data_IF_061237764196
#
_entry.id   IF_061237764196
#
_cell.length_a   1.000
_cell.length_b   1.000
_cell.length_c   1.000
_cell.angle_alpha   90.00
_cell.angle_beta   90.00
_cell.angle_gamma   90.00
#
_symmetry.space_group_name_H-M   'P 1'
#
loop_
_entity.id
_entity.type
_entity.pdbx_description
1 polymer ?
#
# COMPACT_ATOMS: atom_id res chain seq x y z
N UNK A 1 -6.84 -68.21 38.94
CA UNK A 1 -6.07 -67.82 37.91
C UNK A 1 -6.63 -66.75 37.19
N UNK A 2 -6.62 -65.60 37.94
CA UNK A 2 -7.25 -63.92 37.47
C UNK A 2 -6.86 -64.12 35.71
N UNK A 3 -7.91 -63.52 34.85
CA UNK A 3 -7.49 -62.28 34.56
C UNK A 3 -8.98 -61.09 33.86
N UNK A 4 -8.96 -59.97 34.79
CA UNK A 4 -9.81 -59.10 34.00
C UNK A 4 -9.08 -58.78 32.75
N UNK A 5 -10.10 -58.13 31.94
CA UNK A 5 -10.35 -57.57 30.60
C UNK A 5 -11.05 -56.82 30.19
N UNK A 6 -11.88 -55.96 30.84
CA UNK A 6 -12.14 -54.85 30.59
C UNK A 6 -11.02 -53.86 29.48
N UNK A 7 -12.04 -53.60 28.10
CA UNK A 7 -11.25 -52.48 27.60
C UNK A 7 -12.22 -51.77 26.59
N UNK A 8 -13.23 -51.12 26.79
CA UNK A 8 -13.72 -50.17 25.65
C UNK A 8 -12.68 -49.03 25.37
N UNK A 9 -12.00 -49.44 23.75
CA UNK A 9 -11.89 -48.07 22.92
C UNK A 9 -12.49 -47.66 21.79
N UNK A 10 -13.92 -47.40 21.34
CA UNK A 10 -14.55 -46.86 20.03
C UNK A 10 -13.57 -45.64 19.81
N UNK A 11 -12.26 -46.16 18.93
CA UNK A 11 -12.02 -44.66 18.57
C UNK A 11 -12.24 -44.10 17.48
N UNK A 12 -13.29 -42.47 17.45
CA UNK A 12 -13.48 -42.15 16.37
C UNK A 12 -12.80 -41.25 15.64
N UNK A 13 -12.35 -41.95 14.98
CA UNK A 13 -11.59 -41.11 13.69
C UNK A 13 -12.06 -39.45 13.32
N UNK A 14 -12.55 -38.32 14.34
CA UNK A 14 -12.78 -36.88 13.91
C UNK A 14 -11.38 -36.47 13.64
N UNK A 15 -11.25 -36.59 12.27
CA UNK A 15 -10.50 -35.53 11.21
C UNK A 15 -10.94 -34.74 11.26
N UNK A 16 -10.47 -33.19 12.30
CA UNK A 16 -11.05 -32.29 11.83
C UNK A 16 -10.21 -31.24 11.31
N UNK A 17 -10.05 -31.77 9.66
CA UNK A 17 -9.36 -30.88 9.42
C UNK A 17 -10.35 -29.31 8.82
N UNK A 18 -10.46 -28.68 9.84
CA UNK A 18 -11.07 -27.11 9.57
C UNK A 18 -10.20 -26.60 10.77
N UNK A 19 -8.65 -25.60 10.26
CA UNK A 19 -8.38 -24.83 10.38
C UNK A 19 -6.84 -24.23 9.54
N UNK A 20 -7.16 -23.54 8.41
CA UNK A 20 -6.44 -22.79 7.58
C UNK A 20 -7.11 -21.83 6.64
N UNK A 21 -8.21 -21.26 7.30
CA UNK A 21 -8.72 -20.28 6.46
C UNK A 21 -7.86 -18.92 7.07
N UNK A 22 -6.91 -18.84 6.93
CA UNK A 22 -6.49 -17.19 7.07
C UNK A 22 -7.61 -16.19 6.59
N UNK A 23 -7.96 -15.58 7.28
CA UNK A 23 -8.84 -14.37 6.83
C UNK A 23 -8.08 -13.52 6.19
N UNK A 24 -8.17 -13.29 4.92
CA UNK A 24 -7.90 -12.17 4.14
C UNK A 24 -7.39 -11.04 4.59
N UNK A 25 -6.30 -10.40 4.88
CA UNK A 25 -6.31 -9.04 5.42
C UNK A 25 -6.95 -8.10 4.72
N UNK A 26 -8.28 -7.47 5.04
CA UNK A 26 -8.58 -6.21 4.59
C UNK A 26 -7.91 -4.82 4.86
N UNK A 27 -8.34 -4.26 3.60
CA UNK A 27 -7.95 -2.95 3.47
C UNK A 27 -8.28 -1.84 4.39
N UNK A 28 -7.45 -1.66 5.88
CA UNK A 28 -7.59 -0.97 6.76
C UNK A 28 -7.33 0.92 6.58
N UNK A 29 -8.48 1.77 6.38
CA UNK A 29 -7.88 3.31 5.98
C UNK A 29 -7.19 3.91 6.93
N UNK A 30 -7.28 3.39 8.29
CA UNK A 30 -6.42 3.91 9.34
C UNK A 30 -4.58 3.65 9.71
N UNK A 31 -4.20 2.25 8.77
CA UNK A 31 -3.16 1.76 7.93
C UNK A 31 -2.71 2.91 7.09
N UNK A 32 -3.81 2.67 6.07
CA UNK A 32 -3.48 3.77 4.74
C UNK A 32 -3.06 5.04 5.09
N UNK A 33 -3.88 5.79 6.45
CA UNK A 33 -2.86 7.02 7.35
C UNK A 33 -1.75 6.97 7.60
N UNK A 34 -1.22 6.01 8.14
CA UNK A 34 0.28 5.21 8.66
C UNK A 34 1.23 5.33 7.52
N UNK A 35 0.49 4.99 6.20
CA UNK A 35 1.57 4.57 5.36
C UNK A 35 1.45 5.57 4.40
N UNK A 36 0.41 6.60 4.17
CA UNK A 36 0.64 8.21 4.04
C UNK A 36 1.48 9.22 4.40
N UNK A 37 1.41 9.19 5.91
CA UNK A 37 2.43 9.93 6.93
C UNK A 37 3.86 9.67 6.48
N UNK A 38 4.02 8.13 6.55
CA UNK A 38 5.60 7.14 6.28
C UNK A 38 6.09 8.35 4.94
N UNK A 39 5.25 8.15 4.09
CA UNK A 39 5.40 8.78 2.65
C UNK A 39 6.18 9.63 2.50
N UNK A 40 4.90 10.53 3.37
CA UNK A 40 5.38 12.47 3.30
C UNK A 40 6.24 12.47 4.15
N UNK A 41 6.61 11.92 5.37
CA UNK A 41 8.21 12.19 6.20
C UNK A 41 9.18 12.14 5.09
N UNK A 42 9.33 10.81 4.62
CA UNK A 42 10.42 10.52 3.54
C UNK A 42 10.91 11.48 2.51
N UNK A 43 9.83 11.79 1.87
CA UNK A 43 9.71 12.99 1.27
C UNK A 43 10.42 14.40 1.93
N UNK A 44 9.82 14.87 3.19
CA UNK A 44 10.56 15.81 3.74
C UNK A 44 11.72 15.44 4.18
N UNK A 45 12.39 14.09 4.62
CA UNK A 45 13.75 14.11 4.90
C UNK A 45 14.55 13.91 3.66
N UNK A 46 14.18 14.05 2.16
CA UNK A 46 14.82 13.54 1.10
C UNK A 46 15.41 11.84 0.90
N UNK A 47 15.10 11.07 2.05
CA UNK A 47 15.07 9.75 2.40
C UNK A 47 14.94 8.64 0.76
N UNK A 48 15.53 8.70 0.21
CA UNK A 48 16.00 8.12 -1.11
C UNK A 48 15.42 6.62 -0.91
N UNK A 49 16.77 5.87 0.43
CA UNK A 49 16.19 4.43 0.49
C UNK A 49 15.50 4.05 1.12
N UNK A 50 14.69 4.94 2.26
CA UNK A 50 13.32 4.58 3.21
C UNK A 50 12.72 4.59 2.11
N UNK A 51 12.44 5.80 1.29
CA UNK A 51 11.11 6.08 -0.34
C UNK A 51 10.93 4.71 -0.95
N UNK A 52 12.16 4.47 -1.26
CA UNK A 52 12.47 3.31 -2.28
C UNK A 52 11.74 1.70 -1.12
N UNK A 53 12.08 1.28 0.16
CA UNK A 53 11.92 0.51 0.95
C UNK A 53 10.29 0.60 1.22
N UNK A 54 10.15 2.03 1.10
CA UNK A 54 8.41 1.94 1.08
C UNK A 54 7.44 1.36 -0.11
N UNK A 55 8.60 1.60 -0.89
CA UNK A 55 7.71 1.22 -2.51
C UNK A 55 8.27 0.12 -3.16
N UNK A 56 8.89 -0.69 -2.40
CA UNK A 56 9.75 -2.25 -3.07
C UNK A 56 8.60 -3.03 -3.25
N UNK A 57 7.22 -3.05 -3.12
CA UNK A 57 6.10 -3.97 -3.41
C UNK A 57 6.00 -4.15 -4.77
N UNK A 58 6.38 -2.71 -5.44
CA UNK A 58 6.36 -2.70 -6.40
C UNK A 58 7.29 -3.02 -7.39
N UNK A 59 7.60 -3.60 -8.80
CA UNK A 59 9.08 -3.54 -9.84
C UNK A 59 8.88 -1.81 -10.11
N UNK A 60 10.59 -1.46 -9.80
CA UNK A 60 11.18 -0.13 -10.17
C UNK A 60 10.64 0.79 -8.62
N UNK A 61 9.89 -0.09 -7.36
CA UNK A 61 10.59 1.09 -6.11
C UNK A 61 11.49 2.12 -5.93
N UNK A 62 12.64 1.68 -6.48
CA UNK A 62 14.09 2.46 -6.24
C UNK A 62 13.76 3.59 -7.77
N UNK A 63 13.71 3.33 -8.63
CA UNK A 63 13.82 4.34 -9.51
C UNK A 63 12.29 4.98 -9.22
N UNK A 64 10.98 4.97 -8.89
CA UNK A 64 10.35 5.74 -8.25
C UNK A 64 10.20 6.52 -7.26
N UNK A 65 11.11 5.87 -6.22
CA UNK A 65 11.32 7.01 -5.14
C UNK A 65 12.31 7.80 -5.47
N UNK A 66 13.85 7.67 -6.38
CA UNK A 66 14.61 8.65 -7.26
C UNK A 66 13.55 9.36 -7.98
N UNK A 67 12.54 9.00 -8.69
CA UNK A 67 11.66 9.90 -8.77
C UNK A 67 11.18 11.23 -8.41
N UNK A 68 10.52 10.77 -7.31
CA UNK A 68 9.79 11.54 -6.43
C UNK A 68 10.45 11.99 -5.66
N UNK A 69 11.90 11.84 -5.36
CA UNK A 69 12.41 12.74 -4.51
C UNK A 69 13.20 13.79 -5.33
N UNK A 70 13.39 13.20 -6.76
CA UNK A 70 13.87 14.85 -7.50
C UNK A 70 12.54 15.65 -7.58
N UNK A 71 11.21 15.16 -7.82
CA UNK A 71 10.59 15.86 -8.19
C UNK A 71 10.40 16.67 -6.81
N UNK A 72 10.17 15.96 -5.61
CA UNK A 72 9.23 17.24 -4.39
C UNK A 72 10.27 16.76 -3.25
N UNK A 73 11.35 15.93 -3.17
CA UNK A 73 11.93 16.18 -1.41
C UNK A 73 12.62 17.23 -0.84
N UNK A 74 12.70 16.92 0.15
CA UNK A 74 13.53 18.16 0.99
C UNK A 74 12.93 19.37 1.01
N UNK A 75 11.30 19.46 0.23
CA UNK A 75 10.34 20.41 0.60
C UNK A 75 9.33 20.82 1.81
N UNK A 76 9.30 20.10 2.85
CA UNK A 76 8.91 20.37 3.80
C UNK A 76 7.22 20.40 4.17
N UNK A 77 6.85 19.86 2.88
CA UNK A 77 5.35 19.27 3.32
C UNK A 77 4.52 19.04 4.13
N UNK A 78 3.83 20.18 4.22
CA UNK A 78 2.83 20.65 5.67
C UNK A 78 1.33 20.38 4.61
N UNK A 79 0.70 18.95 4.63
CA UNK A 79 -0.17 18.36 3.98
C UNK A 79 -1.04 18.18 4.87
N UNK A 80 -2.41 18.14 4.06
CA UNK A 80 -3.79 16.91 4.52
C UNK A 80 -4.06 16.21 3.41
N UNK A 81 -4.57 15.09 3.42
CA UNK A 81 -5.42 14.36 2.21
C UNK A 81 -6.95 14.17 2.44
N UNK A 82 -7.38 14.17 1.18
CA UNK A 82 -9.01 13.47 1.07
C UNK A 82 -8.62 12.26 -0.10
N UNK A 83 -9.68 11.85 0.21
CA UNK A 83 -9.68 10.10 -0.94
C UNK A 83 -11.09 9.82 -0.97
N UNK A 84 -10.97 9.56 -2.56
CA UNK A 84 -12.15 8.89 -3.15
C UNK A 84 -11.82 7.66 -3.78
N UNK A 85 -12.91 6.99 -3.35
CA UNK A 85 -12.70 5.43 -4.44
C UNK A 85 -13.86 5.19 -5.32
N UNK A 86 -13.31 4.67 -6.78
CA UNK A 86 -14.39 4.60 -7.59
C UNK A 86 -14.67 3.24 -7.94
N UNK A 87 -13.16 2.22 -7.32
CA UNK A 87 -13.45 1.15 -7.19
C UNK A 87 -12.75 0.37 -6.43
N UNK A 88 -13.16 -1.19 -5.77
CA UNK A 88 -12.90 -1.19 -4.77
C UNK A 88 -11.30 -1.60 -4.75
N UNK A 89 -10.50 -1.45 -3.46
CA UNK A 89 -9.14 -1.57 -3.03
C UNK A 89 -8.32 -0.81 -4.02
N UNK A 90 -8.67 0.63 -4.41
CA UNK A 90 -8.36 1.92 -4.77
C UNK A 90 -8.79 2.63 -4.39
N UNK A 91 -7.71 3.84 -4.54
CA UNK A 91 -7.98 5.39 -3.88
C UNK A 91 -7.53 5.95 -4.59
N UNK A 92 -8.19 7.19 -5.32
CA UNK A 92 -7.12 9.07 -5.65
C UNK A 92 -7.06 9.41 -4.34
N UNK A 93 -6.33 9.82 -3.64
CA UNK A 93 -5.71 10.63 -3.06
C UNK A 93 -4.99 12.04 -2.85
N UNK A 94 -5.72 12.84 -2.67
CA UNK A 94 -5.23 14.16 -2.94
C UNK A 94 -4.80 15.03 -1.95
N UNK A 95 -3.75 15.43 -1.91
CA UNK A 95 -2.53 15.67 -0.97
C UNK A 95 -2.84 17.16 -1.38
N UNK A 96 -3.30 18.24 -0.59
CA UNK A 96 -3.08 19.54 -0.23
C UNK A 96 -2.75 20.45 0.76
N UNK A 97 -1.73 21.24 1.01
CA UNK A 97 -1.33 22.33 1.98
C UNK A 97 -0.33 23.28 1.09
N UNK A 98 0.64 23.16 2.42
CA UNK A 98 2.12 24.12 1.92
C UNK A 98 3.49 23.30 1.76
N UNK A 99 4.29 24.10 0.83
CA UNK A 99 5.91 23.17 0.91
C UNK A 99 6.91 24.45 0.73
N UNK A 100 7.93 24.09 0.73
CA UNK A 100 8.78 25.19 0.98
C UNK A 100 8.97 26.12 2.10
N UNK A 101 10.59 26.97 2.04
CA UNK A 101 10.26 28.06 2.47
C UNK A 101 9.00 29.61 2.54
N UNK A 102 9.07 29.30 1.56
CA UNK A 102 7.58 30.82 1.64
C UNK A 102 6.09 29.85 1.26
N UNK A 103 6.07 28.39 2.22
CA UNK A 103 4.80 27.62 2.30
C UNK A 103 3.78 28.11 0.93
N UNK A 104 4.45 27.87 -0.28
CA UNK A 104 3.87 27.74 -1.15
C UNK A 104 2.69 26.53 -1.12
N UNK A 105 1.32 27.44 -1.71
CA UNK A 105 0.73 25.64 -1.88
C UNK A 105 0.89 24.95 -2.79
N UNK A 106 0.70 23.67 -2.36
CA UNK A 106 0.60 22.14 -2.75
C UNK A 106 -0.42 21.39 -3.11
N UNK A 107 -0.91 20.92 -4.37
CA UNK A 107 -1.57 20.05 -4.47
C UNK A 107 -1.24 18.87 -5.67
N UNK A 108 -1.28 17.82 -4.90
CA UNK A 108 -0.38 16.40 -5.58
C UNK A 108 -2.01 15.43 -5.32
N UNK A 109 -2.15 14.55 -6.46
CA UNK A 109 -3.36 13.41 -6.63
C UNK A 109 -2.23 12.09 -6.71
N UNK A 110 -1.98 11.72 -5.73
CA UNK A 110 -1.64 10.09 -5.84
C UNK A 110 -2.63 8.75 -6.00
N UNK A 111 -2.63 7.75 -6.85
CA UNK A 111 -3.38 6.66 -6.84
C UNK A 111 -2.79 5.94 -5.96
N UNK A 112 -3.35 5.00 -4.82
CA UNK A 112 -3.12 4.23 -3.93
C UNK A 112 -3.56 3.38 -3.92
N UNK A 113 -3.19 1.92 -3.86
CA UNK A 113 -3.93 0.21 -4.43
C UNK A 113 -3.61 -0.25 -2.85
N UNK A 114 -4.57 -1.19 -2.60
CA UNK A 114 -4.47 -2.17 -1.71
C UNK A 114 -4.02 -3.88 -2.38
N UNK A 115 -3.21 -4.04 -2.58
CA UNK A 115 -3.04 -5.60 -3.36
C UNK A 115 -1.85 -6.24 -2.46
N UNK A 116 -1.93 -8.11 -1.79
CA UNK A 116 -1.39 -8.79 -1.78
C UNK A 116 -1.31 -8.22 -0.28
N UNK A 117 -2.28 -7.53 0.46
CA UNK A 117 -2.32 -7.04 1.74
C UNK A 117 -1.13 -6.29 2.49
N UNK A 118 -0.73 -5.18 1.39
CA UNK A 118 0.29 -3.75 1.44
C UNK A 118 -1.05 -2.87 0.50
N UNK A 119 -0.31 -1.38 0.89
CA UNK A 119 -0.45 -0.53 0.52
C UNK A 119 0.37 0.08 -0.81
N UNK A 120 0.12 0.10 -2.07
CA UNK A 120 1.10 0.55 -3.20
C UNK A 120 0.64 1.76 -3.30
N UNK A 121 1.25 2.89 -4.06
CA UNK A 121 1.58 3.88 -4.64
C UNK A 121 1.73 3.94 -6.15
N UNK A 122 1.05 3.69 -7.31
CA UNK A 122 1.08 4.12 -8.65
C UNK A 122 2.38 4.82 -9.02
N UNK A 123 3.19 3.87 -9.51
CA UNK A 123 4.43 4.98 -9.61
C UNK A 123 4.08 6.13 -10.82
N UNK A 124 5.09 7.28 -10.57
CA UNK A 124 4.87 8.69 -11.81
C UNK A 124 5.55 8.23 -12.68
N UNK A 125 4.20 8.63 -13.40
CA UNK A 125 4.61 8.97 -14.95
C UNK A 125 6.15 8.86 -15.74
N UNK A 126 6.32 7.95 -16.13
CA UNK A 126 7.57 7.75 -17.29
C UNK A 126 8.56 7.06 -15.83
N UNK A 127 7.91 6.58 -15.00
CA UNK A 127 9.17 5.23 -14.23
C UNK A 127 9.03 4.19 -14.83
N UNK A 128 7.48 3.75 -15.04
CA UNK A 128 7.07 2.44 -15.26
C UNK A 128 6.95 2.81 -17.17
N UNK A 129 7.62 2.11 -18.22
CA UNK A 129 7.02 2.08 -19.31
C UNK A 129 5.70 1.74 -19.45
N UNK A 130 4.61 2.29 -19.66
CA UNK A 130 3.29 2.07 -20.30
C UNK A 130 3.07 1.34 -21.20
N UNK A 131 2.78 -0.45 -20.74
CA UNK A 131 2.61 -0.67 -22.17
C UNK A 131 2.18 -0.88 -23.23
N UNK A 132 2.59 -0.88 -24.26
CA UNK A 132 2.24 -0.58 -25.51
C UNK A 132 0.62 -0.60 -25.76
N UNK A 133 -0.16 -1.22 -25.18
CA UNK A 133 -1.57 -1.36 -25.06
C UNK A 133 -2.10 -1.16 -23.79
N UNK A 134 -1.52 -0.92 -22.65
CA UNK A 134 -2.44 -0.37 -21.63
C UNK A 134 -3.55 0.94 -21.79
N UNK A 135 -4.47 1.16 -20.79
CA UNK A 135 -5.72 1.83 -21.83
C UNK A 135 -5.08 3.14 -21.69
N UNK A 136 -5.62 4.45 -22.34
CA UNK A 136 -5.05 5.70 -21.81
C UNK A 136 -6.48 6.18 -21.16
N UNK A 137 -5.64 6.71 -19.71
CA UNK A 137 -6.55 7.21 -19.00
C UNK A 137 -6.92 9.07 -19.08
N UNK A 138 -6.96 9.11 -20.20
CA UNK A 138 -7.91 10.37 -21.10
C UNK A 138 -9.22 10.60 -20.51
N UNK A 139 -9.61 11.26 -20.03
CA UNK A 139 -11.48 11.18 -20.04
C UNK A 139 -11.85 11.71 -21.35
N UNK A 140 -13.11 11.05 -21.56
CA UNK A 140 -13.97 11.43 -22.76
C UNK A 140 -14.16 12.90 -22.94
N UNK A 141 -14.21 13.01 -23.54
CA UNK A 141 -14.49 14.93 -24.46
C UNK A 141 -16.14 15.25 -24.30
#
# INVERSE_FOLDING_TARGET
>A
MSRLGALCAAVLCAGLLSACGGSEKKADLADQDRFLREYVNLLNKADEDGLAGLLDDHPHGKEDAHARIAAYGGQEWDVTWNRTSDFPDVWKVRLTGTAGADRRPVKVVETVSWEDEHWLLTPLDGVVTKPPNAADTTPPG
#
